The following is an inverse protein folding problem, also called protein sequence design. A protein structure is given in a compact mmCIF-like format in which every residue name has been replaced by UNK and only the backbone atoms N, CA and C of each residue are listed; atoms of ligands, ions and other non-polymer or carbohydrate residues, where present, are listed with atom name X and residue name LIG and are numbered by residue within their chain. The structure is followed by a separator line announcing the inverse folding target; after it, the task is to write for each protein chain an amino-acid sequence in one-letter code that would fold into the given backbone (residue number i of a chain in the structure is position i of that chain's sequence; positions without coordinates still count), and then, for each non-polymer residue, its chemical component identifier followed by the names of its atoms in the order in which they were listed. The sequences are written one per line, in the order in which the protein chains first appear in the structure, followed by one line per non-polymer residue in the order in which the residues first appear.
data_IF_229348918726
#
_entry.id   IF_229348918726
#
_cell.length_a   1.000
_cell.length_b   1.000
_cell.length_c   1.000
_cell.angle_alpha   90.00
_cell.angle_beta   90.00
_cell.angle_gamma   90.00
#
_symmetry.space_group_name_H-M   'P 1'
#
loop_
_entity.id
_entity.type
_entity.pdbx_description
1 polymer ?
#
# COMPACT_ATOMS: atom_id res chain seq x y z
N UNK A 1 9.72 9.34 16.63
CA UNK A 1 10.04 10.69 16.32
C UNK A 1 9.42 11.72 17.20
N UNK A 2 10.26 12.18 17.59
CA UNK A 2 9.84 13.69 18.48
C UNK A 2 9.84 14.56 17.71
N UNK A 3 9.21 15.97 18.11
CA UNK A 3 8.68 17.23 16.77
C UNK A 3 10.27 17.50 17.07
N UNK A 4 10.90 18.18 17.99
CA UNK A 4 12.62 18.41 18.25
C UNK A 4 13.20 17.38 17.23
N UNK A 5 13.14 16.27 17.17
CA UNK A 5 14.02 15.37 16.38
C UNK A 5 13.72 16.01 14.97
N UNK A 6 12.46 16.21 14.31
CA UNK A 6 11.79 16.36 13.27
C UNK A 6 12.60 17.59 12.76
N UNK A 7 12.24 18.47 13.35
CA UNK A 7 12.34 19.79 13.26
C UNK A 7 14.06 20.40 12.67
N UNK A 8 14.87 19.29 13.71
CA UNK A 8 16.47 19.47 13.49
C UNK A 8 16.70 18.44 12.55
N UNK A 9 16.24 17.05 11.89
CA UNK A 9 16.98 16.81 10.72
C UNK A 9 15.99 17.52 9.15
N UNK A 10 14.52 18.45 9.96
CA UNK A 10 14.51 19.42 8.39
C UNK A 10 14.88 20.65 7.98
N UNK A 11 15.99 20.92 9.48
CA UNK A 11 16.11 22.54 9.32
C UNK A 11 15.69 23.58 9.90
N UNK A 12 14.13 22.96 10.57
CA UNK A 12 13.31 24.08 10.45
C UNK A 12 12.78 24.71 11.54
N UNK A 13 13.38 26.17 11.62
CA UNK A 13 12.51 26.51 13.20
C UNK A 13 11.03 26.34 13.58
N UNK A 14 10.65 26.27 15.04
CA UNK A 14 9.81 25.72 15.71
C UNK A 14 8.84 26.37 15.45
N UNK A 15 9.00 27.79 15.11
CA UNK A 15 7.62 28.82 14.74
C UNK A 15 7.48 28.76 13.44
N UNK A 16 8.04 28.10 12.42
CA UNK A 16 7.57 27.91 10.84
C UNK A 16 6.95 26.36 10.91
N UNK A 17 7.03 25.95 11.61
CA UNK A 17 6.26 24.70 12.33
C UNK A 17 5.07 24.90 12.59
N UNK A 18 4.62 25.52 13.41
CA UNK A 18 3.19 25.85 14.04
C UNK A 18 2.79 26.98 13.10
N UNK A 19 3.70 27.71 12.37
CA UNK A 19 3.16 28.42 10.84
C UNK A 19 2.17 27.88 9.91
N UNK A 20 2.47 26.69 9.85
CA UNK A 20 2.13 25.70 9.05
C UNK A 20 1.08 24.45 9.49
N UNK A 21 1.18 24.31 10.25
CA UNK A 21 0.68 23.16 11.20
C UNK A 21 0.28 23.71 12.47
N UNK A 22 -0.83 22.98 13.06
CA UNK A 22 -1.57 23.69 14.26
C UNK A 22 -1.09 22.61 15.30
N UNK A 23 -0.63 21.73 15.12
CA UNK A 23 -0.18 20.52 15.83
C UNK A 23 0.28 19.38 15.53
N UNK A 24 1.47 18.64 16.04
CA UNK A 24 2.28 17.50 15.12
C UNK A 24 1.25 16.31 15.18
N UNK A 25 -0.05 16.10 15.45
CA UNK A 25 -1.19 15.51 14.52
C UNK A 25 -1.94 16.09 13.34
N UNK A 26 -1.95 16.92 13.36
CA UNK A 26 -2.46 18.18 12.34
C UNK A 26 -1.00 17.86 11.24
N UNK A 27 0.07 17.74 11.34
CA UNK A 27 1.40 16.98 10.86
C UNK A 27 0.54 16.10 10.13
N UNK A 28 0.76 15.11 11.38
CA UNK A 28 0.18 13.51 11.03
C UNK A 28 -0.53 13.30 9.54
N UNK A 29 -1.52 13.33 9.65
CA UNK A 29 -2.61 13.61 8.64
C UNK A 29 -1.94 14.47 7.48
N UNK A 30 -1.62 15.40 7.50
CA UNK A 30 -1.19 15.80 6.17
C UNK A 30 0.19 15.12 5.82
N UNK A 31 0.84 14.59 6.21
CA UNK A 31 1.96 13.51 6.19
C UNK A 31 1.23 12.48 5.16
N UNK A 32 0.49 11.48 6.14
CA UNK A 32 -0.58 10.59 5.57
C UNK A 32 -1.35 11.17 4.30
N UNK A 33 -1.70 11.75 3.94
CA UNK A 33 -2.93 12.24 3.13
C UNK A 33 -1.60 12.65 1.45
N UNK A 34 -0.53 13.48 2.14
CA UNK A 34 0.43 13.19 0.97
C UNK A 34 1.15 12.10 0.63
N UNK A 35 1.62 10.87 1.35
CA UNK A 35 2.00 9.74 1.38
C UNK A 35 0.99 9.02 0.09
N UNK A 36 -0.41 9.09 1.00
CA UNK A 36 -1.36 8.29 -0.30
C UNK A 36 -1.67 8.74 -1.24
N UNK A 37 -1.87 10.13 -1.48
CA UNK A 37 -1.94 10.56 -3.12
C UNK A 37 -0.58 10.34 -3.82
N UNK A 38 0.63 9.99 -3.17
CA UNK A 38 1.87 10.09 -4.19
C UNK A 38 1.32 8.56 -4.54
N UNK A 39 1.14 7.39 -3.30
CA UNK A 39 1.22 5.74 -3.37
C UNK A 39 -0.30 5.65 -4.66
N UNK A 40 -1.59 5.92 -4.58
CA UNK A 40 -2.34 6.10 -5.42
C UNK A 40 -2.06 6.39 -6.79
N UNK A 41 -1.66 7.11 -6.98
CA UNK A 41 -1.24 7.60 -7.96
C UNK A 41 0.05 6.59 -8.86
N UNK A 42 1.30 6.54 -8.24
CA UNK A 42 2.03 5.35 -8.85
C UNK A 42 1.32 3.73 -8.57
N UNK A 43 -0.36 3.58 -8.25
CA UNK A 43 -0.73 2.30 -8.15
C UNK A 43 -1.79 2.07 -9.21
N UNK A 44 -2.47 3.86 -9.70
CA UNK A 44 -2.92 3.62 -10.81
C UNK A 44 -2.55 3.48 -12.03
N UNK A 45 -0.95 4.36 -12.25
CA UNK A 45 -0.41 4.26 -13.04
C UNK A 45 0.27 2.47 -13.48
N UNK A 46 0.22 2.01 -12.70
CA UNK A 46 0.72 0.65 -12.54
C UNK A 46 -0.42 -0.17 -12.74
N UNK A 47 -1.47 -0.26 -12.24
CA UNK A 47 -2.67 -1.03 -12.91
C UNK A 47 -3.29 -0.45 -14.39
N UNK A 48 -3.34 0.72 -14.81
CA UNK A 48 -4.54 1.56 -15.55
C UNK A 48 -3.86 1.26 -16.69
N UNK A 49 -2.17 1.67 -16.90
CA UNK A 49 -1.15 2.04 -17.68
C UNK A 49 0.41 1.15 -18.14
N UNK A 50 0.27 -0.05 -17.17
CA UNK A 50 1.35 -0.93 -16.87
C UNK A 50 1.54 -1.63 -17.69
N UNK A 51 2.79 -2.43 -18.48
CA UNK A 51 3.08 -3.38 -19.20
C UNK A 51 1.94 -4.62 -18.82
N UNK A 52 2.03 -5.26 -20.07
CA UNK A 52 1.39 -6.22 -19.78
C UNK A 52 -0.56 -6.06 -20.10
N UNK A 53 -1.91 -7.21 -19.79
CA UNK A 53 -2.64 -7.13 -19.36
C UNK A 53 -2.79 -6.71 -18.06
N UNK A 54 -4.48 -6.90 -17.56
CA UNK A 54 -4.62 -6.47 -16.12
C UNK A 54 -3.90 -7.57 -15.08
N UNK A 55 -4.16 -8.67 -15.65
CA UNK A 55 -3.41 -10.23 -14.47
C UNK A 55 -1.82 -10.07 -14.49
N UNK A 56 -0.98 -9.40 -15.24
CA UNK A 56 0.05 -9.07 -14.89
C UNK A 56 0.54 -8.02 -14.52
N UNK A 57 -0.17 -6.59 -14.49
CA UNK A 57 -0.31 -5.33 -13.79
C UNK A 57 -0.60 -6.15 -12.23
N UNK A 58 -1.57 -6.59 -12.17
CA UNK A 58 -1.97 -7.26 -10.32
C UNK A 58 -0.71 -7.86 -9.63
N UNK A 59 -0.47 -8.86 -10.91
CA UNK A 59 1.21 -9.38 -10.48
C UNK A 59 2.31 -8.60 -9.89
N UNK A 60 2.40 -7.62 -10.97
CA UNK A 60 3.70 -6.61 -10.68
C UNK A 60 3.43 -5.95 -9.45
N UNK A 61 2.31 -5.75 -9.25
CA UNK A 61 2.19 -5.47 -7.78
C UNK A 61 2.82 -5.79 -6.70
N UNK A 62 2.78 -6.82 -6.43
CA UNK A 62 3.58 -7.88 -5.84
C UNK A 62 4.52 -7.97 -5.48
N UNK A 63 5.10 -8.09 -6.99
CA UNK A 63 6.49 -8.22 -7.78
C UNK A 63 7.54 -6.93 -7.30
N UNK A 64 6.85 -5.72 -7.72
CA UNK A 64 7.21 -4.64 -7.29
C UNK A 64 7.84 -4.58 -4.99
N UNK A 65 6.94 -4.72 -4.75
CA UNK A 65 6.71 -5.08 -3.23
C UNK A 65 8.05 -6.12 -2.76
N UNK A 66 8.21 -7.00 -3.56
CA UNK A 66 9.45 -7.53 -3.37
C UNK A 66 10.53 -7.70 -3.59
N UNK A 67 10.97 -6.58 -4.67
CA UNK A 67 12.15 -6.21 -5.09
C UNK A 67 12.50 -4.93 -4.16
N UNK A 68 11.31 -4.32 -3.85
CA UNK A 68 11.90 -3.17 -3.02
C UNK A 68 12.24 -3.48 -1.90
N UNK A 69 11.77 -5.03 -1.50
CA UNK A 69 12.30 -5.38 -0.40
C UNK A 69 13.75 -6.31 -0.14
N UNK A 70 13.84 -7.06 -1.52
CA UNK A 70 15.27 -7.41 -1.72
C UNK A 70 16.53 -6.39 -1.57
N UNK A 71 16.18 -5.25 -2.32
CA UNK A 71 17.30 -4.53 -2.86
C UNK A 71 17.47 -3.69 -1.59
N UNK A 72 16.63 -3.51 -0.02
CA UNK A 72 17.38 -2.68 1.24
C UNK A 72 16.84 -3.35 1.78
N UNK A 73 16.94 -4.55 2.20
CA UNK A 73 16.75 -5.53 3.17
C UNK A 73 15.42 -5.00 4.12
N UNK A 74 14.70 -4.20 3.72
CA UNK A 74 13.92 -3.89 4.95
C UNK A 74 12.64 -3.09 3.66
N UNK A 75 11.00 -3.04 4.16
CA UNK A 75 10.36 -2.16 3.23
C UNK A 75 10.53 -0.89 3.70
N UNK A 76 11.30 -0.06 2.98
CA UNK A 76 11.21 1.27 2.94
C UNK A 76 10.11 2.01 2.66
N UNK A 77 8.86 2.70 3.49
CA UNK A 77 8.56 2.99 2.98
C UNK A 77 7.06 2.65 3.07
N UNK A 78 6.47 1.39 3.51
CA UNK A 78 5.25 1.34 3.83
C UNK A 78 4.71 2.12 5.56
N UNK A 79 4.26 2.56 5.10
CA UNK A 79 3.72 3.32 6.23
C UNK A 79 2.49 3.21 6.78
N UNK A 80 1.73 2.66 6.26
CA UNK A 80 0.54 1.37 6.82
C UNK A 80 0.69 0.64 7.71
N UNK A 81 1.95 -0.27 7.03
CA UNK A 81 2.32 -1.33 8.42
C UNK A 81 3.55 -1.09 9.35
N UNK A 82 4.01 0.69 9.26
CA UNK A 82 4.59 1.08 10.38
C UNK A 82 3.76 1.47 11.62
N UNK A 83 2.82 2.30 10.98
CA UNK A 83 2.19 3.53 11.82
C UNK A 83 0.57 3.22 11.90
N UNK A 84 -0.01 2.19 11.24
CA UNK A 84 -0.65 1.18 11.74
C UNK A 84 -1.60 0.97 13.02
N UNK A 85 -0.42 0.11 13.76
CA UNK A 85 -0.28 -0.50 15.32
C UNK A 85 0.08 0.73 15.96
N UNK A 86 0.86 1.96 15.76
CA UNK A 86 0.52 2.91 17.07
C UNK A 86 -0.56 4.24 17.04
N UNK A 87 -0.94 4.31 15.78
CA UNK A 87 -1.38 5.87 15.20
C UNK A 87 -3.38 5.31 15.74
N UNK A 88 -3.35 4.30 15.52
CA UNK A 88 -4.99 3.88 15.26
C UNK A 88 -5.80 4.15 16.35
N UNK A 89 -4.98 3.72 17.58
CA UNK A 89 -5.86 3.50 19.18
C UNK A 89 -5.35 5.46 19.05
N UNK A 90 -4.55 6.19 19.00
CA UNK A 90 -4.13 7.74 19.69
C UNK A 90 -4.56 8.71 18.95
N UNK A 91 -5.22 8.58 17.35
CA UNK A 91 -5.48 9.83 16.99
C UNK A 91 -6.79 9.02 15.88
N UNK A 92 -7.64 9.63 15.52
CA UNK A 92 -8.92 9.22 14.94
C UNK A 92 -9.04 10.10 14.11
N UNK A 93 -8.18 11.13 13.62
CA UNK A 93 -8.34 11.97 12.65
C UNK A 93 -6.73 11.34 11.37
N UNK A 94 -5.74 10.61 12.00
CA UNK A 94 -4.64 9.96 11.59
C UNK A 94 -5.12 8.43 10.66
N UNK A 95 -6.11 7.68 11.83
CA UNK A 95 -6.62 6.59 11.47
C UNK A 95 -7.46 6.52 10.35
N UNK A 96 -8.85 7.73 10.23
CA UNK A 96 -9.41 8.26 9.76
C UNK A 96 -8.79 8.43 8.50
N UNK A 97 -7.52 8.93 8.03
CA UNK A 97 -6.57 8.81 7.01
C UNK A 97 -6.44 8.09 6.48
N UNK A 98 -6.01 6.77 7.32
CA UNK A 98 -4.87 5.64 6.81
C UNK A 98 -6.18 5.04 6.47
N UNK A 99 -7.37 4.43 6.74
CA UNK A 99 -8.40 3.94 6.63
C UNK A 99 -9.10 4.40 5.28
N UNK A 100 -8.99 5.46 4.53
CA UNK A 100 -9.13 6.60 3.54
C UNK A 100 -8.30 6.01 2.01
N UNK A 101 -6.68 6.20 2.78
CA UNK A 101 -5.75 5.62 2.15
C UNK A 101 -5.79 4.15 1.20
N UNK A 102 -6.65 3.20 2.45
CA UNK A 102 -6.55 1.62 2.77
C UNK A 102 -7.14 1.33 1.62
N UNK A 103 -8.38 2.37 1.32
CA UNK A 103 -9.80 1.97 0.99
C UNK A 103 -9.55 2.49 -0.81
N UNK A 104 -8.73 3.39 -0.67
CA UNK A 104 -8.41 3.92 -2.46
C UNK A 104 -7.45 2.49 -3.02
N UNK A 105 -6.75 2.13 -2.46
CA UNK A 105 -5.82 1.17 -2.88
C UNK A 105 -6.57 0.09 -3.73
N UNK A 106 -7.66 -0.53 -2.53
CA UNK A 106 -8.66 -1.55 -2.64
C UNK A 106 -9.71 -1.37 -3.94
N UNK A 107 -9.90 0.39 -4.11
CA UNK A 107 -10.70 0.55 -5.14
C UNK A 107 -10.19 0.34 -6.10
N UNK A 108 -8.54 0.70 -6.24
CA UNK A 108 -8.21 0.26 -7.93
C UNK A 108 -7.59 -0.88 -7.82
N UNK A 109 -7.55 -1.95 -6.88
CA UNK A 109 -7.21 -2.62 -7.46
C UNK A 109 -8.71 -3.59 -7.55
N UNK A 110 -9.81 -3.47 -7.10
CA UNK A 110 -11.21 -3.96 -7.73
C UNK A 110 -11.34 -3.34 -9.33
N UNK A 111 -11.09 -2.25 -9.17
CA UNK A 111 -11.37 -1.89 -10.93
C UNK A 111 -10.51 -2.83 -11.95
N UNK A 112 -8.90 -2.77 -11.66
CA UNK A 112 -8.20 -3.96 -12.30
C UNK A 112 -8.51 -5.63 -12.40
N UNK A 113 -9.37 -5.72 -11.50
CA UNK A 113 -10.15 -6.86 -11.19
C UNK A 113 -11.02 -7.10 -11.91
N UNK A 114 -11.90 -6.21 -12.23
CA UNK A 114 -13.56 -6.52 -13.15
C UNK A 114 -13.05 -5.84 -14.72
N UNK A 115 -12.33 -4.91 -14.72
CA UNK A 115 -11.23 -4.67 -16.30
C UNK A 115 -10.76 -6.03 -16.60
N UNK A 116 -10.19 -6.66 -15.79
CA UNK A 116 -9.57 -8.06 -16.16
C UNK A 116 -10.20 -9.20 -16.71
N UNK A 117 -11.22 -8.86 -15.64
CA UNK A 117 -12.94 -10.39 -16.11
C UNK A 117 -13.30 -9.98 -17.52
N UNK A 118 -13.54 -8.31 -18.06
CA UNK A 118 -14.27 -7.74 -18.64
C UNK A 118 -13.47 -7.87 -20.31
N UNK A 119 -12.19 -8.04 -20.08
CA UNK A 119 -11.07 -8.45 -21.01
C UNK A 119 -10.64 -9.77 -21.41
N UNK A 120 -11.61 -10.76 -20.41
CA UNK A 120 -10.94 -12.03 -20.51
C UNK A 120 -9.48 -12.17 -20.02
N UNK A 121 -8.71 -11.55 -19.64
CA UNK A 121 -7.53 -11.77 -19.46
C UNK A 121 -7.08 -12.25 -18.22
N UNK A 122 -7.98 -12.47 -17.08
CA UNK A 122 -7.68 -13.09 -15.52
C UNK A 122 -9.41 -14.13 -15.16
N UNK A 123 -9.48 -15.07 -14.66
CA UNK A 123 -10.17 -15.62 -13.69
C UNK A 123 -10.02 -15.47 -11.95
N UNK A 124 -11.15 -15.71 -11.56
CA UNK A 124 -11.20 -15.75 -10.14
C UNK A 124 -12.79 -15.72 -9.78
N UNK A 125 -12.78 -16.34 -8.48
CA UNK A 125 -14.49 -16.56 -7.54
C UNK A 125 -14.73 -15.68 -6.84
N UNK A 126 -16.41 -14.99 -6.77
CA UNK A 126 -16.88 -13.99 -6.33
C UNK A 126 -16.00 -12.51 -6.56
N UNK A 127 -16.73 -11.64 -5.83
CA UNK A 127 -17.12 -9.78 -6.04
C UNK A 127 -15.80 -9.38 -5.90
N UNK A 128 -15.46 -8.38 -7.32
CA UNK A 128 -14.29 -7.75 -7.14
C UNK A 128 -13.56 -6.88 -6.62
N UNK A 129 -14.79 -6.57 -5.73
CA UNK A 129 -14.35 -5.68 -4.56
C UNK A 129 -13.88 -6.55 -3.57
N UNK A 130 -14.75 -7.63 -2.98
CA UNK A 130 -14.31 -8.57 -1.91
C UNK A 130 -13.03 -9.21 -2.41
N UNK A 131 -12.13 -9.80 -3.57
CA UNK A 131 -11.52 -9.98 -3.87
C UNK A 131 -10.11 -8.72 -3.47
N UNK A 132 -10.54 -7.91 -4.00
CA UNK A 132 -9.59 -6.93 -3.86
C UNK A 132 -9.36 -6.36 -2.37
N UNK A 133 -9.81 -6.72 -1.44
CA UNK A 133 -9.50 -7.14 -0.08
C UNK A 133 -8.98 -7.75 0.53
N UNK A 134 -9.28 -9.14 -0.11
CA UNK A 134 -8.77 -10.22 0.16
C UNK A 134 -7.40 -10.07 -0.02
N UNK A 135 -7.08 -9.62 -1.37
CA UNK A 135 -5.63 -9.02 -2.19
C UNK A 135 -4.75 -8.02 -1.11
N UNK A 136 -5.51 -7.34 -0.89
CA UNK A 136 -4.81 -5.79 -0.05
C UNK A 136 -3.99 -6.47 1.74
N UNK A 137 -5.30 -7.30 1.99
CA UNK A 137 -5.09 -7.71 3.17
C UNK A 137 -4.05 -9.04 3.45
N UNK A 138 -3.51 -9.58 2.20
CA UNK A 138 -2.58 -10.52 2.00
C UNK A 138 -1.36 -9.89 1.92
N UNK A 139 -1.33 -8.88 1.02
CA UNK A 139 -0.21 -8.18 0.90
C UNK A 139 0.58 -7.37 2.18
N UNK A 140 -0.59 -6.91 3.40
CA UNK A 140 -0.62 -6.30 4.27
C UNK A 140 0.31 -7.28 5.42
N UNK A 141 -0.32 -8.56 5.10
CA UNK A 141 -0.03 -9.81 6.32
C UNK A 141 1.83 -9.96 5.73
N UNK A 142 2.00 -10.03 3.85
CA UNK A 142 2.89 -10.65 4.09
C UNK A 142 4.04 -9.68 4.17
N UNK A 143 4.18 -8.38 4.05
CA UNK A 143 4.94 -7.46 4.34
C UNK A 143 5.04 -7.57 5.99
N UNK A 144 4.12 -7.20 6.74
CA UNK A 144 4.63 -7.76 8.53
C UNK A 144 5.48 -8.38 8.73
N UNK A 145 5.17 -10.02 8.25
CA UNK A 145 5.71 -11.15 8.39
C UNK A 145 6.79 -11.35 7.48
N UNK A 146 7.28 -10.72 6.77
CA UNK A 146 8.89 -10.28 6.39
C UNK A 146 9.58 -9.78 7.05
N UNK A 147 8.52 -8.57 7.84
CA UNK A 147 9.44 -7.55 8.31
C UNK A 147 10.14 -8.42 9.81
N UNK A 148 8.97 -9.35 10.37
CA UNK A 148 9.14 -9.69 11.53
C UNK A 148 10.20 -10.92 11.23
N UNK A 149 10.70 -11.75 10.20
CA UNK A 149 11.38 -13.14 10.00
C UNK A 149 12.63 -11.89 9.44
N UNK A 150 12.89 -10.85 8.52
CA UNK A 150 13.53 -10.74 7.75
C UNK A 150 14.36 -11.58 6.75
N UNK A 151 12.92 -12.04 6.23
CA UNK A 151 13.09 -12.92 4.98
C UNK A 151 11.85 -12.69 4.28
N UNK A 152 12.21 -12.61 2.92
CA UNK A 152 11.13 -12.24 1.73
C UNK A 152 10.06 -13.37 1.34
N UNK A 153 10.42 -14.49 1.72
CA UNK A 153 9.99 -15.94 1.53
C UNK A 153 7.87 -15.51 2.27
N UNK A 154 7.72 -15.10 2.93
CA UNK A 154 5.96 -14.17 2.45
C UNK A 154 5.82 -13.58 2.09
N UNK A 155 6.19 -12.98 1.46
CA UNK A 155 6.37 -11.82 0.24
C UNK A 155 6.26 -12.90 -1.29
N UNK A 156 6.85 -13.57 -1.56
CA UNK A 156 7.12 -14.66 -2.36
C UNK A 156 6.05 -15.77 -2.61
N UNK A 157 5.61 -16.21 -0.67
CA UNK A 157 4.36 -17.34 -0.89
C UNK A 157 3.28 -16.34 -1.36
N UNK A 158 3.34 -15.08 -1.14
CA UNK A 158 1.73 -14.55 -1.27
C UNK A 158 1.76 -14.03 -2.91
N UNK A 159 2.96 -13.85 -3.97
CA UNK A 159 2.88 -13.81 -5.16
C UNK A 159 2.21 -14.68 -6.08
N UNK A 160 3.16 -16.33 -5.25
CA UNK A 160 2.97 -17.73 -6.03
C UNK A 160 0.98 -17.72 -5.77
N UNK A 161 0.52 -17.26 -4.44
CA UNK A 161 -0.53 -17.44 -4.14
C UNK A 161 -1.10 -17.22 -5.04
N UNK A 162 -0.98 -15.93 -4.89
CA UNK A 162 -1.67 -14.63 -5.87
C UNK A 162 -1.34 -15.11 -7.24
N UNK A 163 -1.28 -15.93 -7.87
CA UNK A 163 -0.68 -16.26 -9.10
C UNK A 163 -1.89 -17.18 -9.40
N UNK A 164 -2.20 -18.21 -8.23
CA UNK A 164 -3.55 -19.53 -8.05
C UNK A 164 -4.77 -18.89 -8.88
N UNK A 165 -4.86 -17.69 -7.55
CA UNK A 165 -5.72 -17.31 -7.76
C UNK A 165 -6.38 -16.37 -8.71
N UNK A 166 -5.55 -15.62 -9.16
CA UNK A 166 -5.83 -14.59 -10.18
C UNK A 166 -5.12 -15.10 -11.57
N UNK A 167 -6.22 -16.65 -11.78
CA UNK A 167 -5.65 -16.98 -12.57
C UNK A 167 -5.73 -16.69 -14.19
N UNK A 168 -4.96 -17.26 -15.26
CA UNK A 168 -5.64 -16.84 -16.50
C UNK A 168 -6.99 -17.66 -17.23
N UNK A 169 -7.59 -17.25 -18.08
CA UNK A 169 -9.21 -18.05 -18.56
C UNK A 169 -8.62 -19.36 -18.89
N UNK A 170 -9.62 -20.38 -19.33
CA UNK A 170 -9.60 -21.73 -19.72
C UNK A 170 -9.58 -21.16 -21.23
N UNK A 171 -8.70 -21.44 -22.21
CA UNK A 171 -8.86 -21.47 -23.40
C UNK A 171 -10.66 -21.70 -23.97
#
# INVERSE_FOLDING_TARGET
MGLSELLKTAEVPKGSFYHYFRSKEAFGVAMLERHYAAYHQRLTELLQSGEGNYRDRILAYYQQTLNQFCQHGTISGCLTVKLSAEVCDLSEDMRSAMDKGARGVIALLSQALENGRENHCLTFCGEPLQQAQVLYALWLGANLQAKISRSFEPLENALAHVKNIIATPAV
#
